data_IF_905494625510
#
_entry.id   IF_905494625510
#
_cell.length_a   1.000
_cell.length_b   1.000
_cell.length_c   1.000
_cell.angle_alpha   90.00
_cell.angle_beta   90.00
_cell.angle_gamma   90.00
#
_symmetry.space_group_name_H-M   'P 1'
#
loop_
_entity.id
_entity.type
_entity.pdbx_description
1 polymer ?
#
# COMPACT_ATOMS: atom_id res chain seq x y z
N UNK A 1 4.07 18.30 -0.09
CA UNK A 1 3.91 16.69 0.83
C UNK A 1 2.93 15.88 0.07
N UNK A 2 2.53 14.83 -0.06
CA UNK A 2 2.24 13.54 -0.86
C UNK A 2 1.00 13.05 0.17
N UNK A 3 0.05 13.69 0.14
CA UNK A 3 -0.92 12.76 1.68
C UNK A 3 -1.04 11.87 1.68
N UNK A 4 -1.22 11.10 0.70
CA UNK A 4 -1.24 9.29 0.64
C UNK A 4 0.07 8.43 0.87
N UNK A 5 1.06 8.77 0.66
CA UNK A 5 2.84 8.23 1.13
C UNK A 5 3.14 8.26 2.16
N UNK A 6 2.14 8.36 3.42
CA UNK A 6 2.12 7.77 4.59
C UNK A 6 0.99 6.61 4.91
N UNK A 7 0.75 5.97 3.75
CA UNK A 7 0.45 4.23 3.86
C UNK A 7 1.23 3.74 3.54
N UNK A 8 2.05 3.61 2.39
CA UNK A 8 3.13 2.80 2.06
C UNK A 8 4.11 3.15 3.13
N UNK A 9 4.54 4.36 3.24
CA UNK A 9 5.80 4.80 4.03
C UNK A 9 5.52 5.19 5.48
N UNK A 10 4.32 4.87 6.39
CA UNK A 10 4.22 5.16 7.59
C UNK A 10 3.64 4.16 8.43
N UNK A 11 3.62 4.30 9.75
CA UNK A 11 3.92 3.26 10.67
C UNK A 11 2.60 3.48 11.41
N UNK A 12 1.43 2.58 11.31
CA UNK A 12 0.71 2.33 12.18
C UNK A 12 1.75 1.66 13.32
N UNK A 13 2.69 1.26 12.90
CA UNK A 13 3.80 -0.20 14.20
C UNK A 13 4.02 1.67 14.62
N UNK A 14 4.76 2.81 14.74
CA UNK A 14 5.06 3.15 15.96
C UNK A 14 4.55 3.52 17.36
N UNK A 15 3.05 3.75 16.98
CA UNK A 15 1.27 3.24 17.28
C UNK A 15 1.04 1.91 18.81
N UNK A 16 1.47 0.94 18.07
CA UNK A 16 1.18 -0.36 18.07
C UNK A 16 2.08 -1.04 18.69
N UNK A 17 3.48 -0.35 18.28
CA UNK A 17 5.24 -0.74 18.60
C UNK A 17 5.05 -0.78 20.54
N UNK A 18 4.45 0.19 21.22
CA UNK A 18 5.16 0.22 22.12
C UNK A 18 3.98 -0.48 22.91
N UNK A 19 2.77 -0.81 22.82
CA UNK A 19 1.67 -1.37 23.91
C UNK A 19 1.38 -2.67 23.91
N UNK A 20 1.49 -2.89 22.98
CA UNK A 20 1.40 -4.78 22.56
C UNK A 20 2.41 -6.01 22.37
N UNK A 21 2.73 -6.28 23.81
CA UNK A 21 3.78 -7.18 23.81
C UNK A 21 3.87 -8.73 23.33
N UNK A 22 2.70 -8.81 22.74
CA UNK A 22 2.70 -10.17 21.90
C UNK A 22 3.15 -9.56 19.93
N UNK A 23 2.88 -8.46 19.98
CA UNK A 23 3.50 -8.06 18.51
C UNK A 23 4.75 -8.03 18.73
N UNK A 24 5.12 -7.63 20.03
CA UNK A 24 6.89 -7.51 19.66
C UNK A 24 7.74 -8.43 20.00
N UNK A 25 6.98 -9.85 20.57
CA UNK A 25 7.43 -11.63 21.05
C UNK A 25 7.05 -12.20 19.16
N UNK A 26 6.03 -11.33 18.53
CA UNK A 26 5.84 -11.94 17.11
C UNK A 26 7.27 -11.41 16.83
N UNK A 27 7.20 -9.77 16.43
CA UNK A 27 8.52 -9.63 15.68
C UNK A 27 10.24 -10.41 16.17
N UNK A 28 10.39 -10.58 17.44
CA UNK A 28 11.42 -10.65 17.83
C UNK A 28 11.40 -12.47 17.16
N UNK A 29 9.76 -13.44 17.44
CA UNK A 29 10.23 -14.28 16.98
C UNK A 29 10.51 -14.78 14.72
N UNK A 30 9.92 -14.18 14.13
CA UNK A 30 10.07 -13.75 12.64
C UNK A 30 11.65 -13.32 12.34
N UNK A 31 11.91 -12.36 13.19
CA UNK A 31 13.35 -11.77 13.00
C UNK A 31 14.61 -12.81 13.09
N UNK A 32 14.08 -13.89 14.11
CA UNK A 32 15.26 -14.76 14.72
C UNK A 32 15.24 -15.98 13.69
N UNK A 33 13.62 -16.11 13.36
CA UNK A 33 13.45 -17.29 12.56
C UNK A 33 14.30 -16.66 10.96
N UNK A 34 14.08 -15.39 10.36
CA UNK A 34 14.72 -14.49 9.38
C UNK A 34 16.11 -15.13 9.37
N UNK A 35 17.00 -14.57 10.67
CA UNK A 35 18.25 -15.01 10.65
C UNK A 35 18.64 -16.50 10.76
N UNK A 36 17.86 -17.64 11.23
CA UNK A 36 18.32 -18.34 11.61
C UNK A 36 18.27 -19.35 10.33
N UNK A 37 17.39 -19.23 9.24
CA UNK A 37 17.57 -19.45 7.95
C UNK A 37 18.42 -18.73 7.06
N UNK A 38 18.25 -17.82 7.01
CA UNK A 38 19.27 -16.64 6.69
C UNK A 38 20.94 -16.70 6.45
N UNK A 39 21.19 -16.81 8.00
CA UNK A 39 22.98 -17.07 8.34
C UNK A 39 23.03 -18.41 7.68
N UNK A 40 22.53 -19.57 8.39
CA UNK A 40 22.50 -21.02 7.65
C UNK A 40 22.00 -21.38 7.08
N UNK A 41 23.15 -22.13 5.69
CA UNK A 41 22.78 -22.50 4.01
C UNK A 41 22.51 -24.33 4.63
N UNK A 42 23.05 -24.76 5.90
CA UNK A 42 22.85 -25.94 6.52
C UNK A 42 21.09 -25.95 6.54
N UNK A 43 21.04 -25.15 7.90
CA UNK A 43 19.83 -25.10 8.67
C UNK A 43 18.27 -24.65 7.55
N UNK A 44 18.59 -23.91 6.08
CA UNK A 44 17.50 -23.76 4.97
C UNK A 44 17.50 -25.51 4.28
N UNK A 45 18.51 -25.92 4.12
CA UNK A 45 18.24 -27.34 3.31
C UNK A 45 17.66 -28.02 3.76
N UNK A 46 18.08 -28.26 5.10
CA UNK A 46 17.48 -29.29 6.52
C UNK A 46 15.60 -28.49 6.37
N UNK A 47 15.09 -27.44 6.77
CA UNK A 47 13.92 -26.77 6.44
C UNK A 47 13.41 -27.34 5.19
N UNK A 48 13.68 -27.16 4.06
CA UNK A 48 13.48 -27.89 2.70
C UNK A 48 13.09 -29.64 3.00
N UNK A 49 14.08 -30.13 3.34
CA UNK A 49 13.70 -31.35 3.18
C UNK A 49 12.81 -31.93 4.06
N UNK A 50 12.73 -31.15 5.38
CA UNK A 50 11.42 -31.59 6.41
C UNK A 50 10.23 -30.88 5.88
N UNK A 51 10.69 -29.83 4.56
CA UNK A 51 8.91 -29.51 3.67
C UNK A 51 8.71 -30.66 3.06
N UNK A 52 9.73 -30.64 2.04
CA UNK A 52 9.36 -31.31 0.94
C UNK A 52 8.87 -33.43 1.48
N UNK A 53 8.64 -33.92 3.18
CA UNK A 53 8.18 -34.73 3.62
C UNK A 53 7.04 -34.90 4.09
N UNK A 54 6.54 -33.32 4.44
CA UNK A 54 5.67 -32.96 4.65
C UNK A 54 4.38 -32.35 3.51
N UNK A 55 4.98 -32.54 2.45
CA UNK A 55 4.47 -32.13 1.28
C UNK A 55 4.45 -30.57 1.17
N UNK A 56 4.99 -29.97 2.05
CA UNK A 56 4.92 -28.30 2.11
C UNK A 56 6.00 -27.67 1.15
N UNK A 57 5.61 -26.76 0.33
CA UNK A 57 6.93 -26.22 -0.71
C UNK A 57 7.36 -24.76 -0.05
N UNK A 58 8.14 -24.84 0.48
CA UNK A 58 8.93 -24.14 1.71
C UNK A 58 9.23 -22.72 1.10
N UNK A 59 8.74 -21.89 1.73
CA UNK A 59 8.65 -20.41 1.11
C UNK A 59 10.02 -19.47 2.44
N UNK A 60 11.17 -19.20 1.55
CA UNK A 60 12.08 -18.28 2.54
C UNK A 60 11.76 -17.37 3.03
N UNK A 61 11.37 -17.22 4.91
CA UNK A 61 11.32 -16.42 5.37
C UNK A 61 11.67 -14.83 4.93
N UNK A 62 11.38 -13.76 4.75
CA UNK A 62 11.36 -12.15 4.33
C UNK A 62 12.26 -11.57 5.78
N UNK A 63 12.90 -10.77 5.62
CA UNK A 63 13.26 -9.64 6.73
C UNK A 63 11.80 -8.64 7.10
N UNK A 64 11.92 -8.83 8.28
CA UNK A 64 10.66 -7.98 8.23
C UNK A 64 11.66 -6.19 8.49
N UNK A 65 12.63 -6.00 8.82
CA UNK A 65 13.38 -5.05 8.89
C UNK A 65 13.15 -3.88 7.48
N UNK A 66 13.52 -2.91 7.99
CA UNK A 66 13.24 -1.66 6.56
C UNK A 66 11.93 -0.81 6.48
N UNK A 67 12.18 0.50 5.41
CA UNK A 67 11.25 1.74 5.48
C UNK A 67 9.74 0.79 4.59
N UNK A 68 9.45 -0.13 3.97
CA UNK A 68 8.49 -1.12 3.72
C UNK A 68 8.18 -1.98 4.67
N UNK A 69 7.31 -1.46 5.80
CA UNK A 69 7.18 -2.75 7.03
C UNK A 69 5.75 -3.47 6.48
N UNK A 70 4.95 -2.66 6.00
CA UNK A 70 3.87 -3.63 6.43
C UNK A 70 3.92 -4.83 5.12
N UNK A 71 4.52 -4.57 3.69
CA UNK A 71 4.93 -5.60 2.63
C UNK A 71 5.62 -6.37 3.43
N UNK A 72 6.78 -6.31 4.18
CA UNK A 72 7.77 -6.82 4.68
C UNK A 72 6.71 -7.73 6.03
N UNK A 73 6.28 -7.09 6.66
CA UNK A 73 5.36 -8.26 7.75
C UNK A 73 4.52 -9.08 7.41
N UNK A 74 3.58 -9.07 6.35
CA UNK A 74 2.62 -9.71 5.35
C UNK A 74 3.41 -10.61 4.83
N UNK A 75 4.16 -10.89 3.72
CA UNK A 75 4.86 -11.69 3.35
C UNK A 75 5.64 -12.89 4.34
N UNK A 76 5.83 -12.06 5.80
CA UNK A 76 7.37 -12.38 6.73
C UNK A 76 6.05 -13.63 7.69
N UNK A 77 4.22 -13.00 7.80
CA UNK A 77 3.46 -13.72 8.45
C UNK A 77 3.00 -14.91 7.33
N UNK A 78 2.88 -14.49 6.20
CA UNK A 78 2.65 -15.79 4.87
C UNK A 78 3.84 -17.19 4.80
N UNK A 79 4.74 -16.67 4.63
CA UNK A 79 5.90 -17.27 5.15
C UNK A 79 5.72 -18.45 6.05
N UNK A 80 5.30 -17.54 7.42
CA UNK A 80 5.80 -18.43 8.51
C UNK A 80 4.24 -19.82 8.51
N UNK A 81 2.67 -19.14 8.24
CA UNK A 81 1.93 -19.38 8.44
C UNK A 81 1.74 -20.69 7.60
N UNK A 82 2.45 -20.54 5.67
CA UNK A 82 2.39 -21.25 5.32
C UNK A 82 4.01 -22.86 5.35
N UNK A 83 4.47 -22.38 6.37
CA UNK A 83 5.77 -23.12 6.62
C UNK A 83 5.56 -23.83 8.23
N UNK A 84 4.50 -23.68 8.78
CA UNK A 84 4.80 -23.75 10.27
C UNK A 84 4.44 -24.91 10.88
N UNK A 85 4.27 -25.97 10.05
CA UNK A 85 4.29 -27.48 10.75
C UNK A 85 6.11 -27.62 10.30
N UNK A 86 6.04 -27.65 9.14
CA UNK A 86 7.81 -28.09 8.54
C UNK A 86 9.24 -27.14 9.26
N UNK A 87 8.35 -25.79 10.00
CA UNK A 87 9.37 -24.81 11.18
C UNK A 87 9.01 -25.56 12.22
N UNK A 88 8.31 -26.18 13.03
CA UNK A 88 8.14 -26.69 14.61
C UNK A 88 8.32 -27.82 14.22
N UNK A 89 8.36 -28.81 13.44
CA UNK A 89 9.03 -30.06 13.20
C UNK A 89 10.52 -29.41 13.28
N UNK A 90 11.33 -28.49 12.37
CA UNK A 90 12.53 -28.58 12.32
C UNK A 90 13.43 -28.49 13.56
N UNK A 91 12.46 -26.97 14.21
CA UNK A 91 13.14 -26.19 15.79
C UNK A 91 13.38 -27.24 16.78
N UNK A 92 11.71 -28.36 16.33
CA UNK A 92 12.01 -29.02 17.79
C UNK A 92 12.81 -30.18 17.51
N UNK A 93 13.57 -30.38 16.47
CA UNK A 93 14.45 -31.46 16.35
C UNK A 93 15.75 -31.17 16.89
N UNK A 94 15.88 -29.39 16.37
CA UNK A 94 17.25 -28.91 16.88
C UNK A 94 16.93 -28.52 18.26
N UNK A 95 15.96 -28.84 19.05
CA UNK A 95 15.61 -27.83 20.52
C UNK A 95 16.08 -29.78 21.21
N UNK A 96 15.67 -30.78 20.73
CA UNK A 96 15.73 -31.56 21.22
C UNK A 96 17.09 -33.09 20.57
N UNK A 97 17.85 -32.34 20.04
CA UNK A 97 18.92 -33.10 19.84
C UNK A 97 19.98 -32.42 20.82
N UNK A 98 20.58 -33.53 21.85
CA UNK A 98 21.39 -33.40 22.55
C UNK A 98 22.80 -34.33 22.11
N UNK A 99 22.99 -34.58 20.95
CA UNK A 99 23.98 -35.20 20.92
C UNK A 99 24.62 -35.05 19.34
N UNK A 100 24.24 -33.99 18.94
CA UNK A 100 24.65 -32.70 17.70
C UNK A 100 25.56 -31.74 17.97
N UNK A 101 26.75 -32.66 18.69
CA UNK A 101 27.67 -31.74 18.67
C UNK A 101 28.50 -30.64 17.70
N UNK A 102 27.88 -30.49 16.89
CA UNK A 102 27.93 -29.68 15.19
C UNK A 102 27.13 -28.37 15.43
N UNK A 103 25.99 -28.35 15.89
CA UNK A 103 25.43 -27.11 16.17
C UNK A 103 25.97 -26.03 16.94
N UNK A 104 26.10 -24.59 16.89
CA UNK A 104 26.37 -24.12 17.87
C UNK A 104 25.51 -24.04 18.79
N UNK A 105 26.04 -23.69 20.13
CA UNK A 105 25.38 -23.46 21.33
C UNK A 105 24.33 -22.07 21.51
N UNK A 106 24.37 -21.39 20.99
CA UNK A 106 23.73 -19.81 20.49
C UNK A 106 22.49 -20.57 19.19
N UNK A 107 22.80 -21.39 17.90
CA UNK A 107 21.88 -21.65 17.69
C UNK A 107 20.52 -22.41 18.12
N UNK A 108 21.13 -23.71 19.00
CA UNK A 108 20.20 -24.20 20.05
C UNK A 108 19.47 -23.55 20.91
N UNK A 109 19.99 -22.89 21.37
CA UNK A 109 19.36 -21.55 22.05
C UNK A 109 18.28 -21.26 21.54
N UNK A 110 18.47 -20.18 20.54
CA UNK A 110 17.13 -19.21 18.96
C UNK A 110 16.59 -20.55 18.94
N UNK A 111 16.85 -21.86 18.40
CA UNK A 111 15.84 -22.89 18.33
C UNK A 111 14.80 -23.41 19.21
N UNK A 112 15.36 -23.38 20.15
CA UNK A 112 14.15 -23.59 21.57
C UNK A 112 13.63 -22.17 22.38
N UNK A 113 14.07 -21.28 21.89
CA UNK A 113 13.04 -20.22 22.45
C UNK A 113 12.16 -19.51 20.97
N UNK A 114 12.70 -20.29 20.15
CA UNK A 114 11.60 -19.74 18.78
C UNK A 114 10.37 -20.76 18.97
N UNK A 115 10.47 -22.36 19.10
CA UNK A 115 9.63 -23.64 19.24
C UNK A 115 8.92 -23.24 20.42
N UNK A 116 9.28 -22.54 22.01
CA UNK A 116 8.33 -22.27 22.81
C UNK A 116 7.47 -21.07 22.41
N UNK A 117 8.04 -19.99 22.00
CA UNK A 117 7.36 -18.89 21.05
C UNK A 117 6.34 -19.39 20.62
N UNK A 118 6.11 -20.51 19.27
CA UNK A 118 5.27 -20.83 18.46
C UNK A 118 4.09 -21.65 18.89
N UNK A 119 5.27 -22.90 19.98
CA UNK A 119 4.10 -23.34 20.63
C UNK A 119 3.24 -22.86 21.53
N UNK A 120 2.92 -21.71 21.84
CA UNK A 120 1.86 -21.03 22.51
C UNK A 120 0.65 -20.88 21.57
N UNK A 121 -0.73 -21.40 22.27
CA UNK A 121 -1.67 -21.15 21.74
C UNK A 121 -2.08 -19.76 21.85
N UNK A 122 -1.99 -18.83 22.65
CA UNK A 122 -2.01 -17.46 22.56
C UNK A 122 -1.17 -16.55 21.11
N UNK A 123 0.17 -16.85 21.26
CA UNK A 123 1.08 -16.29 20.20
C UNK A 123 0.42 -16.97 18.60
N UNK A 124 0.17 -18.42 18.45
CA UNK A 124 -0.27 -19.10 17.62
C UNK A 124 -2.14 -18.11 16.76
N UNK A 125 -2.51 -18.01 17.44
CA UNK A 125 -3.88 -16.96 17.97
C UNK A 125 -3.47 -15.68 16.98
N UNK A 126 -2.67 -14.98 18.03
CA UNK A 126 -2.30 -13.65 17.38
C UNK A 126 -1.90 -13.28 16.12
N UNK A 127 -1.09 -14.61 15.83
CA UNK A 127 -0.33 -14.75 14.48
C UNK A 127 -1.33 -14.47 13.35
N UNK A 128 -2.45 -15.55 13.64
CA UNK A 128 -3.75 -15.35 12.32
C UNK A 128 -4.67 -13.82 12.64
N UNK A 129 -4.98 -13.58 14.29
CA UNK A 129 -5.44 -12.04 13.94
C UNK A 129 -4.52 -11.23 13.44
N UNK A 130 -3.24 -11.26 13.26
CA UNK A 130 -2.23 -10.24 12.81
C UNK A 130 -2.45 -10.38 11.14
N UNK A 131 -2.27 -11.56 10.53
CA UNK A 131 -2.89 -11.89 9.11
C UNK A 131 -4.18 -11.21 8.78
N UNK A 132 -5.07 -11.39 9.13
CA UNK A 132 -6.21 -10.46 8.83
C UNK A 132 -6.24 -9.22 8.86
N UNK A 133 -5.53 -8.79 10.02
CA UNK A 133 -5.27 -7.13 9.97
C UNK A 133 -4.63 -7.01 9.03
N UNK A 134 -3.61 -7.48 8.32
CA UNK A 134 -2.52 -7.25 7.33
C UNK A 134 -3.08 -7.24 5.86
N UNK A 135 -3.96 -7.75 5.88
CA UNK A 135 -4.77 -8.39 4.49
C UNK A 135 -5.59 -7.22 4.91
N UNK A 136 -6.08 -6.74 5.24
CA UNK A 136 -7.17 -5.56 5.37
C UNK A 136 -6.57 -4.21 4.92
N UNK A 137 -5.33 -4.17 5.45
CA UNK A 137 -4.74 -3.11 5.69
C UNK A 137 -3.25 -3.59 3.98
N UNK A 138 -3.59 -4.18 3.88
CA UNK A 138 -2.89 -4.57 2.27
C UNK A 138 -3.95 -3.92 1.48
N UNK A 139 -5.11 -4.35 1.33
CA UNK A 139 -6.09 -4.05 0.35
C UNK A 139 -6.13 -2.38 0.04
N UNK A 140 -6.21 -1.71 1.61
CA UNK A 140 -6.25 -0.58 1.62
C UNK A 140 -4.88 -0.11 0.75
N UNK A 141 -4.04 -0.67 1.10
CA UNK A 141 -2.68 -0.07 0.57
C UNK A 141 -2.35 -0.09 -0.68
N UNK A 142 -3.05 -0.96 -1.39
CA UNK A 142 -2.92 -1.27 -2.93
C UNK A 142 -4.33 -0.37 -3.70
N UNK A 143 -5.10 0.23 -3.10
CA UNK A 143 -6.02 1.07 -3.81
C UNK A 143 -5.63 1.95 -3.75
N UNK A 144 -4.12 2.44 -2.48
CA UNK A 144 -3.98 4.05 -2.75
C UNK A 144 -2.77 4.07 -3.69
N UNK A 145 -2.28 3.17 -3.99
CA UNK A 145 -1.55 3.10 -5.20
C UNK A 145 -1.83 2.93 -6.59
N UNK A 146 -3.01 2.71 -6.84
CA UNK A 146 -3.80 2.99 -8.66
C UNK A 146 -3.20 4.53 -8.93
N UNK A 147 -3.51 4.13 -10.12
CA UNK A 147 -3.04 5.77 -10.74
C UNK A 147 -4.56 6.20 -11.01
N UNK A 148 -4.69 7.57 -11.18
CA UNK A 148 -5.92 8.13 -11.28
C UNK A 148 -6.47 8.39 -10.05
N UNK A 149 -6.41 8.27 -8.47
CA UNK A 149 -6.46 8.10 -7.65
C UNK A 149 -7.62 9.34 -7.22
N UNK A 150 -8.92 8.91 -6.43
CA UNK A 150 -9.62 10.66 -6.50
C UNK A 150 -9.39 10.94 -4.61
N UNK A 151 -9.93 12.07 -4.41
CA UNK A 151 -10.27 11.96 -3.10
C UNK A 151 -11.16 10.98 -2.61
N UNK A 152 -12.12 10.67 -3.14
CA UNK A 152 -13.21 9.84 -2.88
C UNK A 152 -12.91 8.69 -2.44
N UNK A 153 -11.74 8.09 -3.74
CA UNK A 153 -11.48 6.70 -3.38
C UNK A 153 -10.67 6.45 -1.58
N UNK A 154 -10.20 7.70 -1.75
CA UNK A 154 -9.22 7.31 -0.21
C UNK A 154 -10.02 7.54 0.80
N UNK A 155 -11.26 8.28 0.78
CA UNK A 155 -12.27 8.56 1.51
C UNK A 155 -13.09 7.32 2.30
N UNK A 156 -13.43 6.67 0.83
CA UNK A 156 -13.99 5.36 0.61
C UNK A 156 -12.84 4.15 1.51
N UNK A 157 -12.08 4.19 0.87
CA UNK A 157 -10.80 3.11 1.19
C UNK A 157 -10.57 3.13 2.54
N UNK A 158 -10.56 4.27 3.40
CA UNK A 158 -10.54 4.69 4.76
C UNK A 158 -11.70 4.01 5.69
N UNK A 159 -13.13 4.47 4.59
CA UNK A 159 -14.47 3.59 5.28
C UNK A 159 -14.53 2.59 5.64
N UNK A 160 -13.42 1.72 4.62
CA UNK A 160 -13.87 0.34 3.99
C UNK A 160 -13.05 -0.04 5.14
N UNK A 161 -11.62 -0.38 5.45
CA UNK A 161 -10.89 -0.46 5.85
C UNK A 161 -11.11 -0.28 7.63
N UNK A 162 -11.69 0.49 8.02
CA UNK A 162 -12.25 1.06 9.33
C UNK A 162 -13.66 0.33 9.94
N UNK A 163 -14.16 -0.03 8.80
CA UNK A 163 -15.59 -1.40 8.82
C UNK A 163 -15.36 -2.16 9.34
N UNK A 164 -14.12 -2.74 8.34
CA UNK A 164 -13.53 -3.91 8.54
C UNK A 164 -12.53 -4.58 9.88
N UNK A 165 -12.42 -3.63 10.06
CA UNK A 165 -11.11 -3.74 11.35
C UNK A 165 -12.17 -3.44 12.69
N UNK A 166 -13.35 -2.75 12.85
CA UNK A 166 -14.50 -2.90 13.31
C UNK A 166 -15.39 -4.18 14.05
N UNK A 167 -15.40 -5.13 13.10
CA UNK A 167 -15.92 -6.12 12.49
C UNK A 167 -15.07 -7.02 13.14
N UNK A 168 -13.82 -7.33 13.32
CA UNK A 168 -12.81 -7.77 14.03
C UNK A 168 -13.34 -8.00 15.50
N UNK A 169 -13.88 -6.65 15.89
CA UNK A 169 -13.86 -6.84 17.45
C UNK A 169 -14.83 -8.30 18.04
N UNK A 170 -15.87 -8.49 16.99
CA UNK A 170 -16.74 -9.06 17.80
C UNK A 170 -16.57 -10.49 16.33
N UNK A 171 -16.47 -10.22 15.19
CA UNK A 171 -15.98 -11.56 14.48
C UNK A 171 -14.71 -11.95 13.95
N UNK A 172 -14.06 -12.94 14.10
CA UNK A 172 -12.97 -13.64 13.76
C UNK A 172 -13.21 -13.19 12.51
N UNK A 173 -11.79 -12.52 11.82
CA UNK A 173 -11.05 -12.60 10.44
C UNK A 173 -11.24 -14.26 10.04
N UNK A 174 -11.09 -14.42 8.39
CA UNK A 174 -10.89 -15.66 7.79
C UNK A 174 -9.81 -16.67 8.38
N UNK A 175 -8.58 -16.15 8.94
CA UNK A 175 -7.51 -16.62 9.05
C UNK A 175 -7.56 -17.11 10.29
N UNK A 176 -7.97 -16.08 11.10
CA UNK A 176 -7.99 -16.83 12.33
C UNK A 176 -9.14 -17.17 12.86
N UNK A 177 -10.42 -17.28 12.18
CA UNK A 177 -11.40 -18.37 12.05
C UNK A 177 -11.13 -19.59 11.53
N UNK A 178 -10.62 -19.79 10.93
CA UNK A 178 -10.19 -21.12 10.12
C UNK A 178 -8.94 -21.67 10.95
N UNK A 179 -7.90 -20.84 11.70
CA UNK A 179 -7.41 -21.65 13.17
C UNK A 179 -8.19 -22.30 14.24
N UNK A 180 -8.91 -21.12 14.74
CA UNK A 180 -9.96 -21.62 15.49
C UNK A 180 -10.70 -23.15 15.49
N UNK A 181 -11.31 -23.18 14.34
CA UNK A 181 -11.80 -24.60 14.01
C UNK A 181 -10.82 -25.95 13.60
N UNK A 182 -9.84 -25.34 13.13
CA UNK A 182 -8.94 -26.03 13.24
C UNK A 182 -7.33 -26.66 14.38
N UNK A 183 -7.65 -25.90 15.39
CA UNK A 183 -6.76 -26.50 16.61
C UNK A 183 -7.44 -27.27 17.62
N UNK A 184 -9.22 -27.29 17.37
CA UNK A 184 -9.89 -28.54 18.08
C UNK A 184 -10.11 -28.07 19.48
N UNK A 185 -10.57 -28.54 20.47
CA UNK A 185 -11.41 -28.54 22.07
C UNK A 185 -9.74 -28.30 22.94
N UNK A 186 -9.96 -27.25 23.55
CA UNK A 186 -8.88 -26.24 24.74
C UNK A 186 -7.97 -28.09 25.11
N UNK A 187 -8.65 -29.13 25.74
CA UNK A 187 -8.24 -30.37 26.19
C UNK A 187 -7.04 -31.35 25.60
N UNK A 188 -7.06 -30.95 23.89
CA UNK A 188 -6.50 -31.44 22.84
C UNK A 188 -6.47 -30.61 21.85
N UNK A 189 -5.57 -29.54 22.56
CA UNK A 189 -5.05 -28.45 21.26
C UNK A 189 -4.30 -28.16 20.24
N UNK A 190 -4.37 -29.26 19.36
CA UNK A 190 -4.02 -29.32 18.27
C UNK A 190 -3.57 -28.71 17.42
N UNK A 191 -2.44 -28.11 16.43
CA UNK A 191 -2.50 -26.99 15.07
C UNK A 191 -1.63 -27.73 13.89
N UNK A 192 -1.93 -28.32 12.93
CA UNK A 192 -0.98 -29.17 11.87
C UNK A 192 -0.17 -29.73 12.59
N UNK A 193 -0.78 -30.92 13.65
CA UNK A 193 -0.05 -31.94 14.44
C UNK A 193 0.71 -31.47 15.50
N UNK A 194 0.94 -30.01 15.93
CA UNK A 194 1.65 -29.97 16.53
C UNK A 194 0.94 -29.50 18.42
N UNK A 195 0.85 -29.88 19.04
CA UNK A 195 0.27 -29.70 20.51
C UNK A 195 0.55 -28.52 20.83
N UNK A 196 -0.25 -27.55 20.87
CA UNK A 196 -0.18 -25.88 21.33
C UNK A 196 -0.21 -26.09 23.03
N UNK A 197 0.88 -25.37 23.96
CA UNK A 197 0.55 -25.06 25.27
C UNK A 197 -0.39 -23.33 25.84
N UNK A 198 -0.56 -24.01 27.08
CA UNK A 198 -1.23 -22.49 27.39
C UNK A 198 -2.25 -22.59 27.83
N UNK A 199 -3.04 -21.90 28.85
CA UNK A 199 -4.20 -21.36 28.94
C UNK A 199 -5.20 -20.97 27.87
N UNK A 200 -6.52 -21.84 27.61
CA UNK A 200 -7.88 -21.53 26.89
C UNK A 200 -9.05 -21.13 27.83
N UNK A 201 -8.62 -20.92 28.56
CA UNK A 201 -9.83 -20.42 29.47
C UNK A 201 -10.41 -19.47 29.24
N UNK A 202 -11.42 -19.09 29.76
CA UNK A 202 -12.37 -17.54 29.67
C UNK A 202 -11.49 -16.16 29.90
N UNK A 203 -11.04 -16.66 30.63
CA UNK A 203 -9.97 -15.37 31.71
C UNK A 203 -9.49 -14.86 30.10
N UNK A 204 -8.29 -15.61 29.25
CA UNK A 204 -7.62 -15.72 28.42
C UNK A 204 -8.62 -15.27 27.46
N UNK A 205 -9.58 -15.67 27.04
CA UNK A 205 -10.49 -15.26 25.76
C UNK A 205 -10.66 -13.38 26.03
N UNK A 206 -11.21 -13.48 27.19
CA UNK A 206 -11.78 -11.64 27.52
C UNK A 206 -10.30 -11.23 27.67
N UNK A 207 -8.97 -11.60 27.91
CA UNK A 207 -7.89 -10.64 27.67
C UNK A 207 -7.49 -10.40 26.49
N UNK A 208 -7.66 -11.58 25.76
CA UNK A 208 -6.97 -11.63 24.28
C UNK A 208 -8.30 -10.79 23.45
N UNK A 209 -9.64 -10.69 23.71
CA UNK A 209 -10.73 -9.57 23.05
C UNK A 209 -10.35 -8.42 23.61
N UNK A 210 -9.91 -8.16 24.73
CA UNK A 210 -9.59 -6.59 25.44
C UNK A 210 -8.54 -6.02 24.67
N UNK A 211 -7.13 -6.92 24.30
CA UNK A 211 -6.00 -6.52 23.68
C UNK A 211 -6.40 -6.33 22.16
N UNK A 212 -7.45 -7.31 21.59
CA UNK A 212 -7.72 -6.73 19.88
C UNK A 212 -8.84 -5.43 19.64
N UNK A 213 -9.60 -4.97 20.59
CA UNK A 213 -9.97 -4.60 21.10
C UNK A 213 -9.52 -2.95 20.75
N UNK A 214 -8.70 -3.27 21.94
CA UNK A 214 -7.51 -2.30 21.87
C UNK A 214 -6.75 -2.10 20.68
N UNK A 215 -6.05 -2.61 20.18
CA UNK A 215 -5.04 -2.99 19.01
C UNK A 215 -6.11 -2.18 17.64
N UNK A 216 -7.26 -2.31 17.65
CA UNK A 216 -8.52 -2.26 16.64
C UNK A 216 -9.00 -0.45 16.74
N UNK A 217 -8.93 -0.06 18.27
CA UNK A 217 -9.23 1.05 18.60
C UNK A 217 -7.78 2.18 18.38
N UNK A 218 -6.46 1.76 18.74
CA UNK A 218 -5.52 2.51 18.30
C UNK A 218 -5.33 2.66 16.61
N UNK A 219 -6.02 1.98 16.02
CA UNK A 219 -5.95 2.07 14.64
C UNK A 219 -7.21 3.20 14.14
N UNK A 220 -8.42 2.78 14.55
CA UNK A 220 -9.14 4.10 14.32
C UNK A 220 -9.38 4.86 14.39
N UNK A 221 -8.58 5.37 15.50
CA UNK A 221 -8.06 6.81 16.22
C UNK A 221 -6.73 7.24 15.22
N UNK A 222 -6.00 6.44 15.26
CA UNK A 222 -4.77 6.42 14.18
C UNK A 222 -5.66 7.53 12.84
N UNK A 223 -6.61 6.46 11.91
CA UNK A 223 -7.27 6.89 10.58
C UNK A 223 -7.84 8.24 11.23
N UNK A 224 -8.72 8.45 12.51
CA UNK A 224 -9.10 9.85 12.41
C UNK A 224 -8.19 10.94 12.57
N UNK A 225 -7.12 11.01 13.46
CA UNK A 225 -6.63 12.19 13.49
C UNK A 225 -5.70 12.22 12.40
N UNK A 226 -5.39 10.97 11.43
CA UNK A 226 -4.39 11.03 10.19
C UNK A 226 -5.40 11.71 8.76
N UNK A 227 -6.34 11.35 8.97
CA UNK A 227 -7.08 11.44 7.57
C UNK A 227 -8.50 12.44 7.62
N UNK A 228 -9.13 12.95 9.07
CA UNK A 228 -10.25 13.69 9.53
C UNK A 228 -10.40 14.56 8.45
N UNK A 229 -8.82 15.56 8.17
CA UNK A 229 -8.71 16.27 7.72
C UNK A 229 -9.28 16.55 5.74
N UNK A 230 -9.75 14.92 5.50
CA UNK A 230 -10.00 14.81 4.32
C UNK A 230 -11.68 14.92 4.15
N UNK A 231 -12.59 14.75 5.52
CA UNK A 231 -14.01 15.22 5.57
C UNK A 231 -14.00 17.03 6.22
N UNK A 232 -13.19 17.94 6.11
CA UNK A 232 -13.28 18.83 6.68
C UNK A 232 -12.98 19.69 5.38
N UNK A 233 -12.88 21.09 5.11
CA UNK A 233 -12.32 22.29 4.80
C UNK A 233 -12.12 22.15 3.16
N UNK A 234 -11.34 22.31 2.81
CA UNK A 234 -10.72 22.58 1.16
C UNK A 234 -10.61 21.03 0.80
N UNK A 235 -10.63 20.28 1.39
CA UNK A 235 -10.46 18.79 0.73
C UNK A 235 -12.03 18.22 0.60
N UNK A 236 -12.70 18.05 1.30
CA UNK A 236 -14.06 18.12 1.48
C UNK A 236 -15.43 18.68 0.37
N UNK A 237 -14.73 19.72 0.62
CA UNK A 237 -15.36 21.08 -0.73
C UNK A 237 -14.75 20.32 -1.97
N UNK A 238 -13.47 20.22 -2.15
CA UNK A 238 -12.82 19.11 -3.30
C UNK A 238 -13.52 18.25 -3.65
N UNK A 239 -13.81 16.95 -2.83
CA UNK A 239 -14.26 15.98 -3.43
C UNK A 239 -15.69 16.31 -3.61
N UNK A 240 -16.59 16.99 -2.88
CA UNK A 240 -17.94 17.55 -3.38
C UNK A 240 -18.08 18.80 -4.65
N UNK A 241 -17.33 19.36 -5.04
CA UNK A 241 -17.03 19.99 -6.51
C UNK A 241 -16.69 19.06 -7.47
N UNK A 242 -15.82 17.48 -7.47
CA UNK A 242 -15.24 17.45 -8.08
C UNK A 242 -15.06 15.85 -8.35
N UNK A 243 -16.13 15.38 -8.18
CA UNK A 243 -16.74 14.12 -7.81
C UNK A 243 -17.96 14.19 -8.59
N UNK A 244 -17.88 13.99 -9.50
CA UNK A 244 -19.55 14.33 -10.60
C UNK A 244 -20.30 13.33 -10.13
N UNK A 245 -19.69 11.63 -9.93
CA UNK A 245 -20.46 10.83 -9.75
C UNK A 245 -21.29 10.60 -7.97
N UNK A 246 -21.31 11.68 -7.10
CA UNK A 246 -22.39 11.88 -6.04
C UNK A 246 -22.69 13.42 -6.03
N UNK A 247 -23.06 13.76 -7.52
CA UNK A 247 -23.85 14.54 -7.45
C UNK A 247 -25.61 14.36 -7.92
N UNK A 248 -26.54 14.78 -7.36
CA UNK A 248 -27.56 14.96 -6.95
C UNK A 248 -28.15 14.67 -8.90
N UNK A 249 -29.15 13.78 -9.27
CA UNK A 249 -29.71 13.73 -10.40
C UNK A 249 -31.07 14.57 -10.79
N UNK A 250 -31.61 15.31 -9.63
CA UNK A 250 -32.73 16.19 -9.47
C UNK A 250 -32.40 17.47 -9.83
N UNK A 251 -32.88 18.16 -10.64
CA UNK A 251 -32.74 19.50 -11.21
C UNK A 251 -32.77 20.44 -10.00
N UNK A 252 -33.57 20.47 -9.22
CA UNK A 252 -33.91 21.41 -8.32
C UNK A 252 -32.26 20.98 -6.99
N UNK A 253 -32.36 20.15 -6.78
CA UNK A 253 -31.19 20.03 -5.83
C UNK A 253 -29.80 20.21 -6.11
N UNK A 254 -29.54 19.62 -7.96
CA UNK A 254 -28.59 20.57 -8.63
C UNK A 254 -28.40 21.50 -8.71
N UNK A 255 -29.19 22.14 -8.44
CA UNK A 255 -29.12 23.90 -8.92
C UNK A 255 -28.25 24.86 -7.23
N UNK A 256 -28.13 24.26 -5.85
CA UNK A 256 -27.76 24.25 -5.06
C UNK A 256 -26.40 23.37 -4.65
N UNK A 257 -26.43 22.41 -5.37
CA UNK A 257 -25.54 21.22 -4.49
C UNK A 257 -24.04 22.03 -5.14
N UNK A 258 -22.78 21.89 -4.25
CA UNK A 258 -21.86 22.04 -3.83
C UNK A 258 -21.34 24.01 -4.07
N UNK A 259 -22.52 24.23 -3.88
CA UNK A 259 -22.25 26.14 -4.18
C UNK A 259 -21.26 26.64 -2.77
N UNK A 260 -21.81 26.09 -1.51
CA UNK A 260 -20.77 26.50 -0.11
C UNK A 260 -19.62 25.50 -0.31
N UNK A 261 -19.25 24.39 -0.90
CA UNK A 261 -18.20 23.96 -1.20
C UNK A 261 -17.40 25.20 -1.87
N UNK A 262 -17.68 25.84 -3.64
CA UNK A 262 -17.19 26.28 -3.77
C UNK A 262 -16.52 27.65 -3.43
N UNK A 263 -17.09 28.29 -2.82
CA UNK A 263 -16.83 29.61 -1.79
C UNK A 263 -15.38 29.10 -0.83
N UNK A 264 -15.77 28.05 -0.12
CA UNK A 264 -14.99 27.12 0.73
C UNK A 264 -13.22 27.17 -0.43
N UNK A 265 -13.59 26.48 -1.20
CA UNK A 265 -12.13 26.29 -2.39
C UNK A 265 -11.76 27.50 -3.04
N UNK A 266 -12.45 28.17 -3.10
CA UNK A 266 -12.23 29.55 -4.24
C UNK A 266 -11.22 30.43 -2.60
N UNK A 267 -11.83 30.52 -1.29
CA UNK A 267 -11.52 31.23 -0.85
C UNK A 267 -10.27 30.59 -0.04
N UNK A 268 -9.74 29.38 -0.06
CA UNK A 268 -8.79 28.75 0.43
C UNK A 268 -7.64 28.94 -0.40
N UNK A 269 -7.72 28.88 -1.98
CA UNK A 269 -6.67 29.24 -3.32
C UNK A 269 -6.64 30.65 -4.04
N UNK A 270 -7.25 32.08 -2.60
CA UNK A 270 -7.44 33.20 -3.27
C UNK A 270 -5.94 33.60 -3.60
N UNK A 271 -5.19 33.62 -2.74
CA UNK A 271 -3.83 33.77 -3.38
C UNK A 271 -3.13 33.15 -4.91
N UNK A 272 -3.81 32.36 -4.84
CA UNK A 272 -3.09 31.56 -6.21
C UNK A 272 -4.08 31.90 -7.58
N UNK A 273 -5.47 32.76 -7.43
CA UNK A 273 -6.53 33.07 -8.34
C UNK A 273 -6.19 34.33 -8.56
N UNK A 274 -5.80 35.06 -7.42
CA UNK A 274 -5.74 36.42 -7.88
C UNK A 274 -4.46 36.95 -8.49
N UNK A 275 -3.60 35.53 -8.67
CA UNK A 275 -2.38 35.88 -9.43
C UNK A 275 -2.62 35.24 -11.04
N UNK A 276 -3.55 34.59 -11.24
CA UNK A 276 -3.93 33.81 -12.21
C UNK A 276 -4.71 34.86 -13.60
N UNK A 277 -4.19 34.90 -14.88
CA UNK A 277 -4.94 35.60 -15.46
C UNK A 277 -6.01 35.72 -15.93
N UNK A 278 -6.02 33.77 -16.26
CA UNK A 278 -7.25 33.38 -16.91
C UNK A 278 -8.33 33.30 -15.62
N UNK A 279 -8.47 33.79 -14.16
CA UNK A 279 -9.15 33.88 -13.68
C UNK A 279 -9.77 35.13 -12.81
N UNK A 280 -10.76 35.81 -13.93
CA UNK A 280 -10.99 37.57 -13.99
C UNK A 280 -11.82 37.61 -12.26
N UNK A 281 -13.08 36.68 -12.30
CA UNK A 281 -13.84 37.19 -10.77
C UNK A 281 -14.37 35.64 -10.34
N UNK A 282 -14.69 35.77 -9.17
CA UNK A 282 -15.35 34.88 -8.66
C UNK A 282 -16.92 35.08 -9.04
N UNK A 283 -17.64 35.91 -9.04
CA UNK A 283 -18.44 36.11 -9.79
C UNK A 283 -19.07 35.11 -11.17
N UNK A 284 -18.12 35.17 -11.87
CA UNK A 284 -18.15 34.40 -13.43
C UNK A 284 -17.70 33.04 -13.10
N UNK A 285 -16.98 32.73 -12.08
CA UNK A 285 -16.88 31.20 -11.58
C UNK A 285 -18.18 30.55 -10.85
N UNK A 286 -19.03 31.51 -10.17
CA UNK A 286 -20.62 30.70 -9.71
C UNK A 286 -21.25 30.94 -10.86
N UNK A 287 -21.02 31.69 -12.06
CA UNK A 287 -21.96 31.13 -13.02
C UNK A 287 -21.75 30.41 -13.97
N UNK A 288 -20.19 29.81 -14.38
CA UNK A 288 -19.86 28.69 -14.82
C UNK A 288 -20.10 27.64 -14.10
N UNK A 289 -19.68 27.01 -13.06
CA UNK A 289 -20.35 26.30 -12.04
C UNK A 289 -21.84 26.01 -12.22
N UNK A 290 -22.93 27.05 -12.00
CA UNK A 290 -23.90 26.42 -12.29
C UNK A 290 -24.26 26.07 -13.94
N UNK A 291 -23.67 26.77 -15.35
CA UNK A 291 -23.82 25.92 -16.07
C UNK A 291 -23.69 24.54 -16.08
N UNK A 292 -21.99 24.53 -15.43
CA UNK A 292 -21.03 23.39 -15.75
C UNK A 292 -22.23 21.89 -15.07
N UNK A 293 -22.61 22.51 -14.08
CA UNK A 293 -23.53 21.14 -13.20
C UNK A 293 -24.60 20.57 -14.42
N UNK A 294 -25.16 21.96 -14.76
CA UNK A 294 -26.40 21.32 -15.88
C UNK A 294 -25.84 20.70 -17.03
N UNK A 295 -24.53 20.65 -17.41
CA UNK A 295 -24.27 20.04 -18.58
C UNK A 295 -23.22 18.65 -18.25
N UNK A 296 -22.86 18.66 -16.83
CA UNK A 296 -22.21 17.33 -16.88
C UNK A 296 -23.10 16.17 -16.30
N UNK A 297 -24.74 17.06 -15.46
CA UNK A 297 -25.35 15.92 -15.15
C UNK A 297 -26.60 15.26 -16.12
N UNK A 298 -26.23 15.98 -17.57
CA UNK A 298 -27.40 16.03 -18.62
C UNK A 298 -26.85 14.74 -19.57
N UNK A 299 -25.08 14.87 -19.41
CA UNK A 299 -24.65 14.87 -20.76
C UNK A 299 -23.52 13.65 -20.47
N UNK A 300 -22.86 13.61 -19.01
CA UNK A 300 -21.42 13.09 -18.97
C UNK A 300 -21.40 12.14 -17.57
N UNK A 301 -22.74 12.25 -16.69
CA UNK A 301 -22.30 11.22 -15.54
C UNK A 301 -21.60 10.01 -15.37
N UNK A 302 -22.01 9.71 -16.85
CA UNK A 302 -21.55 8.12 -17.52
C UNK A 302 -20.12 7.87 -17.44
N UNK A 303 -19.31 9.18 -17.90
CA UNK A 303 -17.83 8.92 -17.70
C UNK A 303 -17.39 8.93 -16.36
N UNK A 304 -15.97 8.26 -16.54
CA UNK A 304 -14.70 8.02 -15.21
C UNK A 304 -14.30 9.64 -15.23
N UNK A 305 -14.34 9.86 -13.47
CA UNK A 305 -13.82 11.10 -13.12
C UNK A 305 -12.70 11.75 -14.27
N UNK A 306 -11.67 10.92 -13.93
CA UNK A 306 -10.77 11.16 -15.08
C UNK A 306 -10.37 11.56 -16.36
N UNK A 307 -11.24 11.11 -17.19
CA UNK A 307 -12.30 11.11 -18.41
C UNK A 307 -12.63 12.38 -18.89
N UNK A 308 -13.48 12.63 -17.81
CA UNK A 308 -14.63 13.18 -17.18
C UNK A 308 -13.81 15.10 -17.47
N UNK A 309 -12.71 15.28 -16.79
CA UNK A 309 -12.35 16.43 -16.22
C UNK A 309 -11.10 16.59 -17.15
N UNK A 310 -10.34 15.27 -18.07
CA UNK A 310 -9.67 15.30 -19.57
C UNK A 310 -9.94 16.02 -20.45
N UNK A 311 -11.13 15.55 -20.95
CA UNK A 311 -12.22 16.08 -21.97
C UNK A 311 -13.04 17.44 -21.51
N UNK A 312 -13.23 18.01 -20.37
CA UNK A 312 -13.26 19.54 -19.67
C UNK A 312 -12.17 20.13 -20.41
N UNK A 313 -10.72 20.07 -19.81
CA UNK A 313 -9.76 20.63 -19.73
C UNK A 313 -9.21 21.18 -21.36
N UNK A 314 -9.66 19.56 -22.02
CA UNK A 314 -9.55 19.64 -23.86
C UNK A 314 -10.92 20.49 -24.33
N UNK A 315 -11.61 21.42 -23.87
CA UNK A 315 -12.55 22.20 -24.25
C UNK A 315 -13.60 21.18 -25.04
N UNK A 316 -13.66 20.04 -24.90
CA UNK A 316 -14.57 19.18 -25.60
C UNK A 316 -15.76 18.90 -25.06
N UNK A 317 -15.94 19.72 -23.91
CA UNK A 317 -17.48 19.86 -22.50
C UNK A 317 -17.67 21.00 -22.77
N UNK A 318 -19.30 21.64 -23.34
CA UNK A 318 -19.10 22.70 -23.75
C UNK A 318 -19.08 23.56 -24.92
N UNK A 319 -18.85 25.04 -24.86
CA UNK A 319 -18.47 25.95 -26.16
C UNK A 319 -17.02 26.12 -25.56
N UNK A 320 -16.28 26.09 -26.59
CA UNK A 320 -14.66 27.22 -26.39
C UNK A 320 -14.81 28.05 -25.29
N UNK A 321 -14.05 28.10 -24.33
CA UNK A 321 -13.45 29.72 -23.67
C UNK A 321 -15.29 29.72 -22.92
N UNK A 322 -15.64 28.61 -22.55
CA UNK A 322 -17.25 28.99 -21.75
C UNK A 322 -16.86 28.69 -20.25
N UNK A 323 -16.05 28.14 -19.98
CA UNK A 323 -15.72 27.68 -18.34
C UNK A 323 -13.94 27.70 -17.72
N UNK A 324 -13.43 29.35 -18.11
CA UNK A 324 -12.03 29.60 -18.11
C UNK A 324 -11.89 29.43 -16.56
N UNK A 325 -12.88 30.25 -15.67
CA UNK A 325 -12.52 29.92 -14.10
C UNK A 325 -12.53 29.02 -14.11
N UNK A 326 -13.68 27.80 -14.49
CA UNK A 326 -13.73 26.18 -14.00
C UNK A 326 -12.23 25.68 -14.08
N UNK A 327 -12.31 25.82 -15.19
CA UNK A 327 -10.58 25.39 -15.80
C UNK A 327 -9.28 25.15 -14.52
N UNK A 328 -9.49 26.26 -14.52
CA UNK A 328 -8.43 27.00 -13.22
C UNK A 328 -8.50 26.07 -11.81
N UNK A 329 -9.83 26.22 -11.67
CA UNK A 329 -10.15 25.06 -10.33
C UNK A 329 -10.08 23.87 -10.80
N UNK A 330 -10.07 23.38 -11.69
CA UNK A 330 -10.24 21.65 -12.31
C UNK A 330 -8.90 21.64 -12.14
N UNK A 331 -7.81 22.48 -12.65
CA UNK A 331 -6.33 22.09 -12.62
C UNK A 331 -5.89 22.14 -10.96
N UNK A 332 -6.17 23.03 -10.39
CA UNK A 332 -5.74 23.00 -9.05
C UNK A 332 -6.13 21.68 -8.65
N UNK A 333 -7.64 21.17 -8.38
CA UNK A 333 -7.55 20.16 -7.94
C UNK A 333 -6.90 19.22 -8.49
N UNK A 334 -6.26 18.64 -9.41
CA UNK A 334 -5.90 17.85 -10.37
C UNK A 334 -4.27 17.62 -9.97
N UNK A 335 -3.84 19.19 -9.73
CA UNK A 335 -2.29 18.88 -9.41
C UNK A 335 -2.60 18.81 -7.52
N UNK A 336 -3.51 18.37 -6.64
CA UNK A 336 -3.41 17.98 -5.52
C UNK A 336 -2.54 16.40 -5.21
N UNK A 337 -1.25 16.57 -4.81
CA UNK A 337 -0.65 15.15 -4.84
C UNK A 337 -0.94 13.80 -3.58
N UNK A 338 -2.12 13.19 -4.38
CA UNK A 338 -2.67 12.38 -3.48
C UNK A 338 -1.50 11.15 -3.03
N UNK A 339 -0.86 10.71 -4.04
CA UNK A 339 0.13 9.47 -3.89
C UNK A 339 1.55 9.71 -4.55
N UNK A 340 2.64 9.44 -4.00
CA UNK A 340 3.58 9.39 -4.53
C UNK A 340 4.17 7.99 -5.17
N UNK A 341 3.05 7.13 -4.95
CA UNK A 341 3.47 5.92 -6.18
C UNK A 341 3.90 5.96 -7.52
N UNK A 342 4.09 7.28 -8.09
CA UNK A 342 4.28 7.40 -9.43
C UNK A 342 5.92 8.19 -9.49
N UNK A 343 6.86 9.14 -8.20
CA UNK A 343 7.50 8.58 -7.76
C UNK A 343 8.15 7.55 -7.06
N UNK A 344 7.82 6.29 -6.49
CA UNK A 344 7.96 4.71 -6.47
C UNK A 344 8.39 4.12 -7.58
N UNK A 345 7.52 4.68 -8.30
CA UNK A 345 7.61 3.80 -9.45
C UNK A 345 9.24 4.35 -10.19
N UNK A 346 8.95 5.65 -10.36
CA UNK A 346 10.82 6.26 -10.79
C UNK A 346 11.61 5.90 -10.28
N UNK A 347 11.63 5.70 -9.13
CA UNK A 347 12.55 4.87 -8.27
C UNK A 347 12.97 3.60 -8.72
N UNK A 348 11.89 3.25 -8.78
CA UNK A 348 11.83 1.76 -8.69
C UNK A 348 12.79 1.33 -10.73
N UNK A 349 11.92 2.08 -11.87
CA UNK A 349 12.57 2.08 -13.21
C UNK A 349 14.12 2.80 -13.15
N UNK A 350 14.30 3.56 -12.37
CA UNK A 350 15.87 3.99 -11.90
C UNK A 350 16.78 3.05 -11.65
N UNK A 351 16.58 2.29 -10.22
CA UNK A 351 16.88 1.15 -9.93
C UNK A 351 17.22 0.27 -10.94
N UNK A 352 16.24 -0.43 -12.38
CA UNK A 352 16.18 -0.99 -13.41
C UNK A 352 17.57 -0.36 -14.22
N UNK A 353 17.68 1.19 -14.65
CA UNK A 353 18.70 1.68 -15.35
C UNK A 353 19.96 1.84 -15.22
N UNK A 354 19.67 2.19 -13.64
CA UNK A 354 21.22 2.07 -12.55
C UNK A 354 21.54 1.13 -11.76
N UNK A 355 22.37 0.16 -12.48
CA UNK A 355 22.72 -1.02 -12.11
C UNK A 355 24.01 -0.79 -12.22
N UNK A 356 24.80 -1.81 -11.20
CA UNK A 356 26.56 -1.94 -10.75
C UNK A 356 27.05 -1.66 -12.21
N UNK A 357 26.74 -2.36 -13.10
CA UNK A 357 27.27 -2.51 -14.22
C UNK A 357 27.10 -0.81 -15.16
N UNK A 358 26.19 0.04 -14.45
CA UNK A 358 25.80 1.49 -15.34
C UNK A 358 25.81 2.47 -14.35
N UNK A 359 26.40 2.39 -13.54
CA UNK A 359 27.28 3.43 -11.91
C UNK A 359 27.36 4.92 -12.34
N UNK A 360 27.78 4.77 -13.73
CA UNK A 360 28.62 5.98 -14.02
C UNK A 360 27.72 6.99 -15.45
N UNK A 361 26.46 6.43 -15.25
CA UNK A 361 25.53 7.40 -16.44
C UNK A 361 25.55 8.72 -15.86
N UNK A 362 25.70 9.52 -16.73
CA UNK A 362 25.44 10.99 -16.80
C UNK A 362 24.04 11.15 -15.95
N UNK A 363 23.83 12.34 -15.23
CA UNK A 363 22.39 13.00 -14.95
C UNK A 363 21.49 13.61 -16.09
N UNK A 364 21.85 13.54 -17.11
CA UNK A 364 21.12 13.79 -18.19
C UNK A 364 20.75 12.58 -19.50
N UNK A 365 21.69 11.15 -18.78
CA UNK A 365 21.28 10.13 -20.07
C UNK A 365 20.49 9.34 -19.01
N UNK A 366 20.70 9.36 -17.60
CA UNK A 366 19.59 8.91 -16.64
C UNK A 366 18.02 9.39 -16.37
N UNK A 367 18.06 10.99 -16.71
CA UNK A 367 16.59 11.27 -17.06
C UNK A 367 16.15 10.74 -18.68
N UNK A 368 16.81 11.43 -19.58
CA UNK A 368 16.18 10.37 -20.65
C UNK A 368 15.97 9.37 -20.85
N UNK A 369 16.43 8.31 -20.53
CA UNK A 369 16.25 6.72 -20.11
C UNK A 369 15.19 6.67 -19.16
N UNK A 370 14.93 7.54 -18.06
CA UNK A 370 13.58 7.55 -17.00
C UNK A 370 12.60 7.99 -17.97
N UNK A 371 12.34 9.04 -18.73
CA UNK A 371 11.54 9.97 -19.44
C UNK A 371 11.11 8.25 -20.22
N UNK A 372 11.80 7.70 -21.10
CA UNK A 372 11.20 6.85 -22.47
C UNK A 372 10.97 5.28 -21.32
N UNK A 373 11.23 5.04 -19.90
CA UNK A 373 10.89 3.69 -19.61
C UNK A 373 9.67 4.34 -18.63
N UNK A 374 9.35 5.55 -18.09
CA UNK A 374 7.92 5.60 -17.84
C UNK A 374 7.08 5.79 -18.67
N UNK A 375 7.25 6.95 -19.71
CA UNK A 375 6.18 7.44 -20.34
C UNK A 375 6.55 7.05 -21.81
N UNK A 376 7.54 5.98 -22.54
CA UNK A 376 7.53 5.58 -23.50
C UNK A 376 6.72 4.19 -24.22
N UNK A 377 6.36 4.28 -25.78
CA UNK A 377 5.28 3.02 -25.90
C UNK A 377 6.03 1.64 -25.42
N UNK A 378 5.18 1.26 -25.29
CA UNK A 378 5.77 -0.74 -25.08
C UNK A 378 6.75 -1.35 -26.56
N UNK A 379 7.27 -1.89 -26.05
CA UNK A 379 8.61 -2.37 -27.10
C UNK A 379 7.57 -3.05 -28.53
N UNK A 380 6.56 -3.36 -27.91
CA UNK A 380 5.42 -3.98 -29.26
C UNK A 380 5.01 -2.68 -30.66
N UNK A 381 4.84 -1.56 -29.43
CA UNK A 381 4.12 -0.13 -30.00
C UNK A 381 5.16 0.88 -30.10
N UNK A 382 6.81 0.24 -30.06
CA UNK A 382 7.55 1.49 -30.73
C UNK A 382 8.10 1.38 -32.01
N UNK A 383 7.77 2.30 -32.72
CA UNK A 383 8.50 2.92 -34.09
C UNK A 383 9.68 3.04 -33.69
N UNK A 384 10.47 2.43 -34.62
CA UNK A 384 12.04 2.96 -34.59
C UNK A 384 12.30 3.98 -35.81
N UNK A 385 11.53 4.09 -36.27
CA UNK A 385 11.91 4.84 -37.82
C UNK A 385 12.69 6.44 -37.61
N UNK A 386 11.86 6.99 -36.87
CA UNK A 386 12.36 8.13 -36.15
C UNK A 386 13.87 8.35 -35.70
N UNK A 387 14.17 7.68 -35.00
CA UNK A 387 15.08 6.89 -34.40
C UNK A 387 16.49 7.01 -35.16
N UNK A 388 15.88 5.54 -36.42
CA UNK A 388 16.97 5.16 -37.05
C UNK A 388 17.48 6.17 -37.97
N UNK A 389 16.02 7.28 -38.77
CA UNK A 389 16.59 8.23 -39.08
C UNK A 389 17.45 9.47 -38.96
N UNK A 390 17.32 9.56 -37.39
CA UNK A 390 18.50 10.70 -36.56
C UNK A 390 19.64 9.72 -36.59
N UNK A 391 20.12 8.52 -36.68
CA UNK A 391 21.13 8.08 -36.21
C UNK A 391 21.58 8.37 -37.53
N UNK A 392 21.30 7.76 -38.75
CA UNK A 392 21.84 7.87 -40.38
C UNK A 392 22.31 9.12 -40.48
N UNK A 393 20.91 9.57 -40.43
CA UNK A 393 21.56 11.19 -40.46
C UNK A 393 22.34 12.17 -39.74
N UNK A 394 22.73 12.02 -38.23
CA UNK A 394 22.92 13.13 -37.29
C UNK A 394 24.44 11.85 -36.94
N UNK A 395 24.33 11.05 -37.54
CA UNK A 395 26.40 10.37 -37.00
C UNK A 395 27.12 11.32 -37.53
N UNK A 396 27.66 11.81 -37.07
CA UNK A 396 29.20 12.18 -36.95
C UNK A 396 30.38 10.93 -37.00
N UNK A 397 30.33 10.23 -38.11
CA UNK A 397 31.21 8.98 -38.00
C UNK A 397 32.29 9.67 -37.85
N UNK A 398 32.81 9.18 -36.83
CA UNK A 398 34.58 9.46 -36.41
C UNK A 398 35.46 8.82 -38.25
N UNK A 399 35.46 9.46 -38.51
CA UNK A 399 36.70 9.36 -39.79
C UNK A 399 37.70 8.16 -39.18
N UNK A 400 38.03 7.25 -39.79
CA UNK A 400 39.02 6.54 -39.60
C UNK A 400 40.04 6.98 -40.32
N UNK A 401 41.13 7.11 -38.65
CA UNK A 401 42.77 7.62 -39.24
C UNK A 401 43.17 7.02 -40.49
N UNK A 402 43.21 8.12 -41.63
CA UNK A 402 43.57 8.03 -42.65
C UNK A 402 45.30 7.35 -41.88
N UNK A 403 45.38 5.83 -42.40
CA UNK A 403 46.96 5.34 -42.42
C UNK A 403 47.65 6.28 -43.60
N UNK A 404 48.38 6.92 -43.00
CA UNK A 404 49.59 7.73 -43.32
C UNK A 404 50.38 6.63 -44.01
N UNK A 405 50.18 6.61 -45.40
CA UNK A 405 51.40 5.91 -46.03
C UNK A 405 52.97 5.96 -46.01
#
# INVERSE_FOLDING_TARGET
MCYLNRLGAWPPLDLLQGNISLLNDLKGALKSIFKHYTESAKASRELRAVGELLGVQVVKPGNINGCRWLPHMSRALEALVRNYKAIMVHFENHANDHNNTEASATMRGRAKVIYRSLSRFKMVKFIHLMVDVLNELREASLLFQKDGLTLQDVSDGLSQVTLAMMEMQTTPGTSLQQFLNDVGPPEDSIYLDVKLQGPRDEQEDIRFRAMTNRLIDDFCDFVTTRFGNLEEGVLKAASTLFNHSTWPNEVAEVQTYGNDALEVFMAHFQPILDSCEDFESTDMARREWRELKLVVTRHYMHLPSCTLWQRFLQGTIGRPDQFDHMKVLVEIYLVIPMNSSCCERGFSSMKRIKSDWRSSLSNEMLNNLLQISIHGPTVADYDPEAAILKWYHGGRRMRRPELLD
#
